data_IF_200227150739
#
_entry.id   IF_200227150739
#
_cell.length_a   1.000
_cell.length_b   1.000
_cell.length_c   1.000
_cell.angle_alpha   90.00
_cell.angle_beta   90.00
_cell.angle_gamma   90.00
#
_symmetry.space_group_name_H-M   'P 1'
#
loop_
_entity.id
_entity.type
_entity.pdbx_description
1 polymer ?
#
# COMPACT_ATOMS: atom_id res chain seq x y z
N UNK A 1 -4.45 -23.09 30.19
CA UNK A 1 -3.91 -21.32 30.17
C UNK A 1 -3.68 -21.38 29.56
N UNK A 2 -3.86 -20.13 28.58
CA UNK A 2 -2.93 -19.46 27.78
C UNK A 2 -1.99 -18.32 28.39
N UNK A 3 -0.94 -18.96 28.57
CA UNK A 3 -0.66 -17.80 29.58
C UNK A 3 -0.21 -16.56 28.25
N UNK A 4 -0.42 -15.50 28.64
CA UNK A 4 -0.39 -14.22 27.93
C UNK A 4 1.23 -13.60 28.20
N UNK A 5 1.89 -13.54 27.41
CA UNK A 5 3.48 -12.45 27.35
C UNK A 5 3.03 -11.37 28.37
N UNK A 6 4.36 -10.84 28.50
CA UNK A 6 4.63 -9.55 28.72
C UNK A 6 4.67 -8.53 28.04
N UNK A 7 4.20 -7.45 27.67
CA UNK A 7 4.62 -6.53 26.77
C UNK A 7 5.84 -6.36 26.65
N UNK A 8 7.16 -6.23 27.56
CA UNK A 8 7.87 -5.72 27.92
C UNK A 8 9.07 -6.98 26.52
N UNK A 9 8.75 -8.30 26.82
CA UNK A 9 9.01 -9.26 26.49
C UNK A 9 8.40 -10.02 24.99
N UNK A 10 7.55 -8.99 24.62
CA UNK A 10 6.26 -9.97 23.47
C UNK A 10 7.50 -10.16 22.24
N UNK A 11 8.59 -9.54 21.95
CA UNK A 11 9.40 -9.99 20.85
C UNK A 11 10.30 -11.06 20.91
N UNK A 12 10.92 -11.69 22.02
CA UNK A 12 11.36 -12.63 22.65
C UNK A 12 10.01 -14.04 22.41
N UNK A 13 9.19 -13.68 22.53
CA UNK A 13 7.77 -14.22 23.12
C UNK A 13 7.45 -14.77 21.40
N UNK A 14 7.30 -13.78 20.51
CA UNK A 14 6.75 -14.35 19.20
C UNK A 14 8.32 -14.68 18.50
N UNK A 15 9.29 -14.38 18.35
CA UNK A 15 10.34 -15.20 17.79
C UNK A 15 10.73 -16.59 18.68
N UNK A 16 10.60 -16.83 19.68
CA UNK A 16 10.20 -18.44 20.40
C UNK A 16 9.26 -19.14 19.68
N UNK A 17 7.93 -18.64 19.56
CA UNK A 17 7.01 -18.93 19.13
C UNK A 17 7.48 -19.50 17.42
N UNK A 18 8.14 -18.84 16.49
CA UNK A 18 8.20 -18.78 15.86
C UNK A 18 9.36 -20.05 15.36
N UNK A 19 10.59 -19.82 16.52
CA UNK A 19 11.36 -21.04 16.25
C UNK A 19 10.46 -22.76 16.24
N UNK A 20 9.48 -22.64 18.27
CA UNK A 20 8.91 -23.48 18.20
C UNK A 20 7.91 -24.10 17.07
N UNK A 21 7.39 -23.36 16.06
CA UNK A 21 6.12 -23.84 15.27
C UNK A 21 6.05 -23.62 13.87
N UNK A 22 7.02 -22.88 13.18
CA UNK A 22 7.67 -22.43 11.83
C UNK A 22 8.28 -23.75 11.64
N UNK A 23 8.05 -24.64 10.77
CA UNK A 23 8.40 -25.85 9.97
C UNK A 23 9.94 -25.32 9.56
N UNK A 24 11.12 -25.96 9.42
CA UNK A 24 12.31 -26.16 8.60
C UNK A 24 12.40 -26.81 7.53
N UNK A 25 11.65 -27.54 7.61
CA UNK A 25 12.47 -28.93 6.75
C UNK A 25 11.68 -28.91 6.07
N UNK A 26 10.59 -28.15 5.39
CA UNK A 26 9.73 -28.49 4.18
C UNK A 26 10.06 -26.64 3.11
N UNK A 27 10.55 -27.03 2.01
CA UNK A 27 10.84 -25.53 1.60
C UNK A 27 9.32 -25.38 1.42
N UNK A 28 8.71 -23.97 1.57
CA UNK A 28 7.30 -23.48 1.28
C UNK A 28 7.34 -23.50 -0.15
N UNK A 29 6.09 -23.87 -0.86
CA UNK A 29 6.28 -24.01 -2.23
C UNK A 29 6.51 -22.39 -2.67
N UNK A 30 6.68 -22.38 -4.14
CA UNK A 30 6.67 -20.76 -4.52
C UNK A 30 5.93 -19.99 -4.37
N UNK A 31 5.64 -19.16 -4.48
CA UNK A 31 4.55 -17.81 -3.87
C UNK A 31 3.96 -18.28 -3.19
N UNK A 32 3.87 -18.99 -1.93
CA UNK A 32 2.92 -19.09 -1.19
C UNK A 32 3.40 -18.33 0.00
N UNK A 33 2.40 -17.36 0.98
CA UNK A 33 2.44 -16.19 1.64
C UNK A 33 3.32 -17.49 2.95
N UNK A 34 3.63 -17.23 3.81
CA UNK A 34 4.03 -18.24 5.09
C UNK A 34 4.86 -17.09 6.12
N UNK A 35 5.24 -17.89 7.34
CA UNK A 35 5.95 -17.23 8.42
C UNK A 35 7.01 -18.10 8.01
N UNK A 36 8.60 -17.32 8.37
CA UNK A 36 9.55 -17.86 8.59
C UNK A 36 10.59 -17.64 10.33
N UNK A 37 11.17 -18.39 10.08
CA UNK A 37 12.30 -17.88 11.67
C UNK A 37 13.10 -16.47 12.01
N UNK A 38 13.16 -15.76 10.56
CA UNK A 38 13.67 -14.63 10.79
C UNK A 38 12.82 -13.61 10.16
N UNK A 39 11.36 -13.75 10.24
CA UNK A 39 10.16 -13.18 10.05
C UNK A 39 10.47 -11.36 10.36
N UNK A 40 10.35 -10.51 9.47
CA UNK A 40 10.28 -9.21 9.57
C UNK A 40 8.74 -8.89 10.16
N UNK A 41 9.22 -8.10 11.61
CA UNK A 41 8.03 -7.10 12.12
C UNK A 41 8.60 -6.53 13.04
N UNK A 42 7.34 -5.47 13.32
CA UNK A 42 6.98 -4.55 14.81
C UNK A 42 6.30 -4.94 15.78
N UNK A 43 6.58 -4.39 16.92
CA UNK A 43 5.99 -5.02 17.77
C UNK A 43 6.25 -3.72 18.69
N UNK A 44 4.90 -2.84 18.77
CA UNK A 44 4.84 -1.39 19.39
C UNK A 44 4.12 -0.91 20.83
N UNK A 45 4.93 -0.86 21.47
CA UNK A 45 3.36 -0.99 23.09
C UNK A 45 3.86 0.61 23.28
N UNK A 46 2.42 0.86 23.97
CA UNK A 46 1.80 2.43 24.09
C UNK A 46 1.21 2.04 25.74
N UNK A 47 1.14 3.47 26.39
CA UNK A 47 0.82 3.67 27.34
C UNK A 47 -0.50 3.05 27.59
N UNK A 48 -1.39 3.67 26.55
CA UNK A 48 -2.36 4.05 26.16
C UNK A 48 -3.42 2.60 25.37
N UNK A 49 -2.48 1.52 25.10
CA UNK A 49 -2.62 0.35 24.61
C UNK A 49 -3.67 -0.53 25.76
N UNK A 50 -4.21 0.09 26.29
CA UNK A 50 -5.21 -0.74 27.78
C UNK A 50 -6.40 -1.67 27.13
N UNK A 51 -6.53 -1.87 25.66
CA UNK A 51 -7.54 -2.51 25.15
C UNK A 51 -7.27 -2.58 23.52
N UNK A 52 -7.44 -3.77 22.66
CA UNK A 52 -7.15 -4.14 21.81
C UNK A 52 -7.91 -3.31 20.79
N UNK A 53 -8.56 -2.37 20.83
CA UNK A 53 -9.24 -1.62 19.78
C UNK A 53 -8.16 -0.32 19.85
N UNK A 54 -7.38 0.12 20.89
CA UNK A 54 -6.43 1.30 21.07
C UNK A 54 -5.24 1.28 20.04
N UNK A 55 -4.88 -0.26 20.09
CA UNK A 55 -3.50 -0.54 19.05
C UNK A 55 -4.05 -0.89 17.92
N UNK A 56 -5.10 -1.65 17.90
CA UNK A 56 -5.88 -1.78 15.86
C UNK A 56 -5.82 -0.35 15.38
N UNK A 57 -7.00 0.67 16.04
CA UNK A 57 -6.81 1.72 15.59
C UNK A 57 -5.35 2.71 15.27
N UNK A 58 -4.98 2.68 16.24
CA UNK A 58 -3.71 2.73 15.99
C UNK A 58 -2.48 2.49 14.94
N UNK A 59 -3.15 0.80 14.73
CA UNK A 59 -1.96 0.34 12.84
C UNK A 59 -2.98 1.16 12.17
N UNK A 60 -4.39 0.92 11.85
CA UNK A 60 -4.84 1.07 10.78
C UNK A 60 -4.73 2.76 10.54
N UNK A 61 -4.66 3.48 11.45
CA UNK A 61 -4.53 4.91 10.82
C UNK A 61 -2.83 4.79 10.65
N UNK A 62 -1.64 4.52 11.37
CA UNK A 62 -0.52 4.55 10.38
C UNK A 62 -0.76 4.08 9.14
N UNK A 63 -1.71 2.86 8.58
CA UNK A 63 -1.24 2.32 7.43
C UNK A 63 -2.16 3.19 6.79
N UNK A 64 -2.92 4.35 6.83
CA UNK A 64 -4.11 4.53 6.36
C UNK A 64 -2.99 6.02 5.70
N UNK A 65 -2.28 6.92 7.14
CA UNK A 65 -1.50 7.88 7.22
C UNK A 65 -0.30 7.67 6.16
N UNK A 66 0.02 6.62 5.97
CA UNK A 66 1.13 6.31 5.29
C UNK A 66 0.73 6.20 3.71
N UNK A 67 -0.29 5.23 3.63
CA UNK A 67 -0.60 4.87 2.19
C UNK A 67 -1.60 5.96 1.47
N UNK A 68 -2.24 6.90 2.72
CA UNK A 68 -2.76 8.51 1.59
C UNK A 68 -1.79 9.72 2.10
N UNK A 69 -0.76 9.98 2.10
CA UNK A 69 -0.28 10.93 2.17
C UNK A 69 0.07 11.79 0.99
N UNK A 70 -0.37 12.85 1.34
CA UNK A 70 -0.73 13.84 0.09
C UNK A 70 -0.63 15.25 0.62
N UNK A 71 -0.72 16.32 -0.41
CA UNK A 71 -0.86 17.71 -0.11
C UNK A 71 -1.58 18.21 1.00
N UNK A 72 -1.47 19.06 1.54
CA UNK A 72 -3.17 19.77 2.71
C UNK A 72 -3.82 20.66 1.36
N UNK A 73 -5.04 19.68 1.90
CA UNK A 73 -6.41 20.20 1.38
C UNK A 73 -6.42 21.72 1.90
N UNK A 74 -7.35 22.85 1.15
CA UNK A 74 -7.94 23.67 1.74
C UNK A 74 -9.25 23.74 2.04
N UNK A 75 -9.75 22.52 2.65
CA UNK A 75 -10.64 22.33 3.29
C UNK A 75 -10.84 21.08 4.06
N UNK A 76 -11.63 20.12 5.33
CA UNK A 76 -11.48 19.21 5.60
C UNK A 76 -11.97 18.69 4.80
N UNK A 77 -12.91 18.35 3.37
CA UNK A 77 -13.58 17.65 2.70
C UNK A 77 -12.96 17.86 1.57
N UNK A 78 -11.77 18.31 1.28
CA UNK A 78 -11.12 18.63 0.02
C UNK A 78 -9.93 18.59 0.09
N UNK A 79 -9.74 16.79 -0.32
CA UNK A 79 -8.40 16.78 0.31
C UNK A 79 -7.74 17.02 -1.08
N UNK A 80 -5.84 17.42 -0.74
CA UNK A 80 -4.97 17.88 -1.67
C UNK A 80 -4.77 16.38 -2.58
N UNK A 81 -3.60 16.45 -3.69
CA UNK A 81 -3.27 15.99 -4.45
C UNK A 81 -2.41 14.44 -3.66
N UNK A 82 -2.72 13.15 -3.80
CA UNK A 82 -1.47 12.50 -3.71
C UNK A 82 -0.07 12.66 -3.84
N UNK A 83 0.83 12.43 -3.06
CA UNK A 83 2.36 12.29 -2.84
C UNK A 83 2.72 11.18 -3.48
N UNK A 84 1.74 10.19 -3.53
CA UNK A 84 2.00 8.81 -4.24
C UNK A 84 2.13 9.34 -5.77
N UNK A 85 2.86 8.34 -6.62
CA UNK A 85 3.12 8.92 -8.18
C UNK A 85 2.12 7.80 -9.12
N UNK A 86 1.54 7.33 -8.44
CA UNK A 86 0.29 6.21 -9.41
C UNK A 86 -0.96 7.00 -9.52
N UNK A 87 -1.19 8.59 -9.45
CA UNK A 87 -2.38 9.21 -10.11
C UNK A 87 -1.39 9.81 -11.12
N UNK A 88 -0.15 10.85 -11.20
CA UNK A 88 0.46 10.96 -12.41
C UNK A 88 0.63 10.03 -13.55
N UNK A 89 1.35 8.66 -13.18
CA UNK A 89 1.26 7.69 -13.94
C UNK A 89 0.12 7.01 -14.48
N UNK A 90 -1.27 7.34 -14.12
CA UNK A 90 -2.47 7.41 -14.73
C UNK A 90 -2.65 7.95 -15.63
N UNK A 91 -2.25 9.17 -14.99
CA UNK A 91 -2.47 10.77 -15.95
C UNK A 91 -1.41 10.65 -17.37
N UNK A 92 -0.51 9.88 -16.89
CA UNK A 92 0.31 9.76 -18.37
C UNK A 92 0.19 8.73 -19.07
N UNK A 93 -0.18 7.51 -18.52
CA UNK A 93 -0.46 6.37 -19.70
C UNK A 93 -2.09 6.73 -20.04
N UNK A 94 -2.86 7.65 -19.64
CA UNK A 94 -4.30 8.07 -20.20
C UNK A 94 -4.15 8.72 -21.07
N UNK A 95 -3.05 9.81 -21.33
CA UNK A 95 -2.50 11.56 -21.87
C UNK A 95 -3.71 11.93 -21.42
N UNK A 96 -4.53 12.15 -20.57
CA UNK A 96 -5.77 13.06 -19.15
C UNK A 96 -4.88 13.76 -18.87
N UNK A 97 -5.51 14.93 -19.00
CA UNK A 97 -5.10 15.80 -17.55
C UNK A 97 -5.83 17.02 -17.78
N UNK A 98 -6.60 17.62 -16.89
CA UNK A 98 -6.93 18.85 -16.61
C UNK A 98 -5.81 19.95 -16.08
N UNK A 99 -5.94 20.90 -16.91
CA UNK A 99 -4.76 22.12 -16.41
C UNK A 99 -4.39 22.86 -14.86
N UNK A 100 -5.44 22.30 -14.77
CA UNK A 100 -5.74 23.00 -12.45
C UNK A 100 -4.56 21.81 -11.90
N UNK A 101 -4.45 20.50 -13.02
CA UNK A 101 -3.46 19.06 -12.32
C UNK A 101 -2.18 19.06 -12.75
N UNK A 102 -1.38 20.48 -12.97
CA UNK A 102 -0.31 20.40 -13.80
C UNK A 102 0.86 19.43 -13.17
N UNK A 103 2.12 18.73 -13.50
CA UNK A 103 2.54 17.69 -13.00
C UNK A 103 3.07 18.26 -11.97
N UNK A 104 3.46 17.49 -11.17
CA UNK A 104 4.24 17.18 -9.67
C UNK A 104 5.97 17.12 -10.48
N UNK A 105 6.40 18.03 -9.60
CA UNK A 105 7.77 18.22 -10.31
C UNK A 105 8.53 16.91 -9.45
N UNK A 106 8.56 16.87 -8.35
CA UNK A 106 9.28 15.42 -7.10
C UNK A 106 8.76 14.55 -8.15
N UNK A 107 7.64 14.20 -8.87
CA UNK A 107 6.98 12.87 -9.24
C UNK A 107 6.99 12.85 -11.21
N UNK A 108 7.48 13.97 -11.43
CA UNK A 108 7.21 13.87 -13.22
C UNK A 108 8.35 12.73 -13.75
N UNK A 109 9.35 12.08 -12.55
CA UNK A 109 9.46 11.09 -13.85
C UNK A 109 9.60 9.53 -13.02
N UNK A 110 8.38 9.62 -12.29
CA UNK A 110 7.96 8.23 -11.95
C UNK A 110 6.59 7.74 -12.18
N UNK A 111 6.46 6.95 -13.35
CA UNK A 111 5.49 6.01 -13.42
C UNK A 111 5.40 4.95 -13.41
N UNK A 112 5.27 5.01 -12.24
CA UNK A 112 5.59 3.26 -11.09
C UNK A 112 3.86 3.56 -10.24
N UNK A 113 4.10 2.03 -9.79
CA UNK A 113 2.79 1.38 -8.99
C UNK A 113 3.36 0.98 -7.80
N UNK A 114 4.06 1.75 -6.56
CA UNK A 114 4.69 1.06 -5.58
C UNK A 114 3.40 0.37 -4.52
N UNK A 115 2.43 1.07 -4.61
CA UNK A 115 1.08 0.36 -3.76
C UNK A 115 0.55 -0.45 -4.09
N UNK A 116 0.88 -1.50 -5.37
CA UNK A 116 0.63 -2.77 -5.21
C UNK A 116 1.19 -3.66 -4.62
N UNK A 117 2.71 -3.27 -3.91
CA UNK A 117 3.42 -4.40 -3.22
C UNK A 117 1.53 -4.64 -1.51
N UNK A 118 1.20 -3.88 -0.86
CA UNK A 118 0.11 -3.76 -0.48
C UNK A 118 -1.36 -4.84 -0.90
N UNK A 119 -0.67 -5.28 -1.90
CA UNK A 119 -2.22 -5.90 -2.67
C UNK A 119 -3.23 -5.28 -3.39
N UNK A 120 -3.84 -6.41 -4.41
CA UNK A 120 -4.28 -6.27 -5.49
C UNK A 120 -5.72 -6.30 -5.55
N UNK A 121 -6.50 -5.80 -6.29
CA UNK A 121 -6.90 -5.07 -6.87
C UNK A 121 -6.46 -3.89 -6.16
N UNK A 122 -6.52 -2.74 -7.28
CA UNK A 122 -6.57 -1.32 -6.33
C UNK A 122 -7.11 -0.78 -7.34
N UNK A 123 -8.35 0.04 -6.86
CA UNK A 123 -9.13 1.06 -7.50
C UNK A 123 -8.69 2.45 -7.36
N UNK A 124 -8.42 3.23 -8.29
CA UNK A 124 -8.28 4.64 -8.81
C UNK A 124 -9.44 5.26 -8.96
N UNK A 125 -9.95 6.30 -7.94
CA UNK A 125 -10.95 7.15 -8.42
C UNK A 125 -10.72 9.27 -8.11
N UNK A 126 -10.47 9.49 -8.99
CA UNK A 126 -10.14 11.21 -9.61
C UNK A 126 -11.72 11.45 -9.58
N UNK A 127 -11.55 13.04 -9.14
CA UNK A 127 -12.77 13.91 -9.04
C UNK A 127 -13.84 13.60 -10.31
N UNK A 128 -14.56 12.72 -9.66
CA UNK A 128 -16.00 12.46 -10.80
C UNK A 128 -16.18 14.00 -11.49
N UNK A 129 -16.26 14.99 -11.31
CA UNK A 129 -16.26 16.84 -11.98
C UNK A 129 -15.62 16.76 -12.75
N UNK A 130 -13.85 16.16 -12.26
CA UNK A 130 -12.97 16.93 -13.63
C UNK A 130 -12.84 15.45 -14.70
N UNK A 131 -14.00 14.44 -14.84
CA UNK A 131 -14.01 13.76 -16.08
C UNK A 131 -14.61 14.04 -16.76
N UNK A 132 -14.68 14.12 -18.03
CA UNK A 132 -15.74 14.14 -19.15
C UNK A 132 -16.41 13.16 -19.33
N UNK A 133 -17.68 12.80 -18.91
CA UNK A 133 -18.70 11.20 -19.18
C UNK A 133 -18.66 11.37 -20.70
N UNK A 134 -18.49 11.98 -21.68
CA UNK A 134 -18.98 12.29 -22.88
C UNK A 134 -18.21 11.69 -23.71
N UNK A 135 -16.99 12.03 -23.70
CA UNK A 135 -15.65 11.80 -24.11
C UNK A 135 -14.37 10.98 -23.22
N UNK A 136 -14.33 9.84 -22.89
CA UNK A 136 -13.20 9.54 -22.36
C UNK A 136 -12.01 9.17 -22.48
N UNK A 137 -11.82 10.49 -23.95
CA UNK A 137 -10.55 10.52 -24.20
C UNK A 137 -10.00 11.67 -24.29
N UNK A 138 -10.87 12.82 -23.76
CA UNK A 138 -10.42 14.28 -23.75
C UNK A 138 -9.42 14.42 -22.93
N UNK A 139 -8.38 14.82 -23.98
CA UNK A 139 -7.05 15.24 -23.13
C UNK A 139 -7.14 16.06 -21.88
N UNK A 140 -8.06 17.19 -22.20
CA UNK A 140 -8.26 18.10 -20.90
C UNK A 140 -9.42 17.97 -19.85
N UNK A 141 -9.29 16.53 -19.46
CA UNK A 141 -10.29 15.85 -18.62
C UNK A 141 -9.25 15.21 -17.68
N UNK A 142 -9.46 15.11 -16.43
CA UNK A 142 -9.12 13.58 -15.30
C UNK A 142 -9.52 12.02 -15.84
N UNK A 143 -8.48 11.57 -15.72
CA UNK A 143 -9.05 9.91 -16.53
C UNK A 143 -10.16 9.45 -15.39
N UNK A 144 -11.00 8.80 -15.88
CA UNK A 144 -11.98 8.11 -15.23
C UNK A 144 -11.38 7.27 -14.41
N UNK A 145 -12.54 6.52 -13.77
CA UNK A 145 -12.07 5.14 -12.79
C UNK A 145 -10.93 4.19 -13.61
N UNK A 146 -9.96 3.95 -12.61
CA UNK A 146 -8.90 2.71 -13.54
C UNK A 146 -9.08 1.44 -12.26
N UNK A 147 -8.59 0.75 -12.46
CA UNK A 147 -8.17 -0.89 -11.76
C UNK A 147 -7.17 -0.92 -11.79
N UNK A 148 -5.73 -1.10 -11.34
CA UNK A 148 -4.55 -1.46 -11.33
C UNK A 148 -4.99 -3.47 -10.36
N UNK A 149 -4.85 -4.39 -11.43
CA UNK A 149 -4.77 -5.84 -11.44
C UNK A 149 -4.01 -6.52 -11.99
N UNK A 150 -3.94 -7.66 -11.80
CA UNK A 150 -2.91 -8.55 -11.99
C UNK A 150 -3.63 -9.13 -13.53
N UNK A 151 -2.55 -9.76 -14.38
CA UNK A 151 -3.28 -9.92 -15.71
C UNK A 151 -4.00 -11.53 -15.42
N UNK A 152 -3.47 -11.82 -14.77
CA UNK A 152 -3.69 -13.72 -14.46
C UNK A 152 -4.83 -14.32 -13.38
N UNK A 153 -4.65 -12.88 -12.69
CA UNK A 153 -5.43 -13.36 -11.53
C UNK A 153 -6.34 -12.40 -10.58
N UNK A 154 -7.59 -12.39 -9.83
CA UNK A 154 -8.71 -11.27 -9.37
C UNK A 154 -7.85 -10.98 -8.86
N UNK A 155 -7.54 -11.39 -7.70
CA UNK A 155 -6.63 -10.61 -6.40
C UNK A 155 -5.38 -11.11 -5.71
N UNK A 156 -4.75 -10.05 -5.22
CA UNK A 156 -3.24 -10.20 -4.40
C UNK A 156 -3.81 -9.79 -3.24
N UNK A 157 -3.53 -10.91 -2.10
CA UNK A 157 -3.86 -10.55 -0.82
C UNK A 157 -2.71 -9.58 -0.18
N UNK A 158 -2.60 -8.97 0.73
CA UNK A 158 -2.29 -8.19 1.24
C UNK A 158 -0.79 -9.06 1.97
N UNK A 159 0.75 -9.23 1.75
CA UNK A 159 1.82 -9.53 2.79
C UNK A 159 1.56 -9.02 4.23
N UNK A 160 0.96 -8.06 4.30
CA UNK A 160 1.47 -6.97 5.62
C UNK A 160 -0.16 -7.82 6.26
N UNK A 161 0.20 -8.03 7.94
CA UNK A 161 -0.87 -7.96 8.81
C UNK A 161 -0.72 -7.40 10.10
N UNK A 162 -1.62 -6.74 10.17
CA UNK A 162 -2.08 -5.84 11.29
C UNK A 162 -2.31 -6.43 12.48
N UNK A 163 -2.14 -6.64 13.48
CA UNK A 163 -3.40 -6.89 14.46
C UNK A 163 -2.60 -6.66 15.72
N UNK A 164 -3.77 -6.65 16.64
CA UNK A 164 -3.55 -6.41 18.63
C UNK A 164 -3.04 -7.81 19.17
N UNK A 165 -1.83 -8.05 19.88
CA UNK A 165 -1.75 -9.00 20.47
C UNK A 165 -1.92 -8.69 22.21
N UNK A 166 -2.73 -9.31 22.99
CA UNK A 166 -3.04 -9.47 24.44
C UNK A 166 -1.81 -9.82 24.87
N UNK A 167 -1.60 -8.97 26.23
CA UNK A 167 -0.32 -9.28 27.19
C UNK A 167 -1.36 -9.37 28.46
N UNK A 168 -0.08 -9.67 29.42
CA UNK A 168 -0.38 -9.69 31.14
C UNK A 168 -0.86 -8.15 31.07
N UNK A 169 -1.85 -8.19 32.64
CA UNK A 169 -1.97 -6.62 33.16
C UNK A 169 -2.56 -5.78 32.17
N UNK A 170 -4.31 -6.31 31.15
CA UNK A 170 -4.70 -6.13 30.53
C UNK A 170 -4.30 -4.63 29.55
N UNK A 171 -2.90 -5.27 28.95
CA UNK A 171 -1.92 -4.69 28.01
C UNK A 171 -2.08 -5.04 26.83
N UNK A 172 -2.16 -4.32 26.06
CA UNK A 172 -2.24 -4.70 24.31
C UNK A 172 -0.93 -4.18 23.98
N UNK A 173 0.26 -4.90 22.65
CA UNK A 173 1.05 -4.45 21.63
C UNK A 173 0.50 -4.71 19.98
N UNK A 174 0.42 -3.51 19.95
CA UNK A 174 -0.01 -2.83 18.52
C UNK A 174 1.44 -3.98 17.64
N UNK A 175 0.90 -5.35 16.73
CA UNK A 175 1.99 -5.89 15.79
C UNK A 175 1.73 -5.27 14.51
N UNK A 176 2.81 -5.52 13.74
CA UNK A 176 2.46 -5.36 12.46
C UNK A 176 3.90 -6.63 11.71
N UNK A 177 3.23 -7.75 10.65
CA UNK A 177 3.89 -8.86 10.30
C UNK A 177 4.05 -8.24 8.88
N UNK A 178 5.29 -9.21 8.14
CA UNK A 178 5.33 -9.13 6.51
C UNK A 178 5.95 -10.60 6.56
N UNK A 179 4.49 -10.97 5.80
CA UNK A 179 4.71 -12.32 5.43
C UNK A 179 5.82 -12.60 4.07
N UNK A 180 6.01 -13.66 3.85
CA UNK A 180 7.80 -14.34 3.00
C UNK A 180 6.73 -14.68 1.89
N UNK A 181 7.25 -15.13 1.02
CA UNK A 181 6.79 -15.82 -0.36
C UNK A 181 5.93 -14.58 -1.92
N UNK A 182 5.49 -13.58 -1.27
CA UNK A 182 4.60 -12.86 -2.16
C UNK A 182 4.98 -11.83 -2.78
N UNK A 183 6.42 -11.45 -3.04
CA UNK A 183 6.92 -10.49 -3.29
C UNK A 183 7.20 -10.50 -4.51
N UNK A 184 7.55 -11.81 -5.14
CA UNK A 184 7.90 -12.38 -6.47
C UNK A 184 6.64 -12.58 -7.56
N UNK A 185 5.71 -12.67 -6.48
CA UNK A 185 4.42 -12.27 -7.66
C UNK A 185 4.20 -11.17 -8.51
N UNK A 186 4.44 -10.02 -7.68
CA UNK A 186 4.13 -9.07 -8.26
C UNK A 186 5.68 -8.39 -9.14
N UNK A 187 6.60 -9.06 -9.39
CA UNK A 187 7.70 -8.90 -10.55
C UNK A 187 7.47 -9.57 -11.31
N UNK A 188 6.86 -11.61 -11.14
CA UNK A 188 6.63 -12.50 -12.22
C UNK A 188 5.41 -12.68 -12.87
N UNK A 189 4.06 -11.67 -12.19
CA UNK A 189 2.76 -11.45 -13.14
C UNK A 189 2.97 -10.00 -13.36
N UNK A 190 2.27 -10.03 -14.96
CA UNK A 190 1.85 -8.58 -15.43
C UNK A 190 1.11 -8.34 -14.47
N UNK A 191 1.26 -6.59 -14.14
CA UNK A 191 0.68 -5.48 -13.59
C UNK A 191 0.07 -4.80 -14.26
N UNK A 192 -1.08 -4.81 -14.09
CA UNK A 192 -2.18 -4.01 -16.06
C UNK A 192 -2.69 -3.14 -15.15
N UNK A 193 -3.06 -2.19 -15.67
CA UNK A 193 -3.89 -0.75 -15.16
C UNK A 193 -4.89 -1.30 -16.46
N UNK A 194 -6.26 -1.55 -15.87
CA UNK A 194 -7.80 -1.21 -16.79
C UNK A 194 -8.54 -0.36 -16.50
N UNK A 195 -8.96 0.42 -17.53
CA UNK A 195 -10.42 1.16 -17.43
C UNK A 195 -11.54 0.69 -16.61
N UNK A 196 -12.29 0.73 -16.05
CA UNK A 196 -13.66 -0.02 -15.33
C UNK A 196 -14.82 0.60 -16.59
N UNK A 197 -15.39 -0.22 -17.56
CA UNK A 197 -16.49 -0.45 -17.83
C UNK A 197 -17.57 0.57 -17.42
N UNK A 198 -17.56 1.67 -18.04
CA UNK A 198 -18.78 2.63 -18.05
C UNK A 198 -20.06 2.39 -18.27
N UNK A 199 -20.85 2.25 -16.78
CA UNK A 199 -22.22 1.82 -17.09
C UNK A 199 -23.13 2.55 -18.37
N UNK A 200 -22.29 3.18 -19.40
CA UNK A 200 -23.05 3.95 -20.45
C UNK A 200 -22.49 2.74 -22.09
N UNK A 201 -23.06 3.18 -22.96
CA UNK A 201 -23.35 3.14 -24.57
C UNK A 201 -21.80 2.17 -25.01
N UNK A 202 -22.24 0.92 -25.77
CA UNK A 202 -21.20 0.41 -26.08
C UNK A 202 -19.74 0.93 -26.57
N UNK A 203 -19.87 2.06 -27.20
CA UNK A 203 -18.37 2.66 -27.46
C UNK A 203 -17.32 3.09 -26.76
N UNK A 204 -17.67 3.20 -25.45
CA UNK A 204 -16.68 3.14 -24.16
C UNK A 204 -15.55 2.08 -24.21
N UNK A 205 -15.17 1.93 -25.49
CA UNK A 205 -13.86 0.78 -25.34
C UNK A 205 -13.65 0.86 -23.76
N UNK A 206 -13.09 -0.56 -23.30
CA UNK A 206 -12.05 -0.78 -21.95
C UNK A 206 -10.83 -0.77 -22.53
N UNK A 207 -10.13 0.42 -21.82
CA UNK A 207 -8.67 -0.09 -22.36
C UNK A 207 -7.28 -0.24 -21.19
N UNK A 208 -6.67 -0.81 -21.40
CA UNK A 208 -5.67 -1.48 -20.69
C UNK A 208 -3.80 -1.69 -21.16
N UNK A 209 -3.12 -1.08 -20.03
CA UNK A 209 -1.77 -0.78 -19.94
C UNK A 209 -1.53 -1.87 -19.57
N UNK A 210 -0.81 -2.82 -20.36
CA UNK A 210 0.15 -4.11 -19.38
C UNK A 210 1.42 -3.75 -18.90
N UNK A 211 2.06 -4.31 -17.87
CA UNK A 211 3.94 -4.26 -18.22
C UNK A 211 3.76 -3.17 -16.62
N UNK A 212 2.74 -2.65 -16.23
CA UNK A 212 3.11 -1.32 -15.03
C UNK A 212 3.89 -1.58 -14.03
N UNK A 213 4.89 -0.77 -14.27
CA UNK A 213 5.87 -1.04 -13.00
C UNK A 213 5.65 -0.60 -11.58
N UNK A 214 5.60 -1.81 -11.17
CA UNK A 214 5.63 -1.31 -9.29
C UNK A 214 6.71 -0.76 -8.40
N UNK A 215 7.90 -1.22 -9.00
CA UNK A 215 8.99 -1.31 -8.08
C UNK A 215 10.06 -0.14 -8.20
N UNK A 216 10.29 0.46 -6.94
CA UNK A 216 10.68 2.06 -7.19
C UNK A 216 12.53 1.49 -6.78
N UNK A 217 13.17 2.26 -7.78
CA UNK A 217 14.37 2.28 -7.34
C UNK A 217 14.94 3.78 -5.65
N UNK A 218 15.87 3.77 -5.44
CA UNK A 218 16.13 4.27 -4.62
C UNK A 218 16.77 6.14 -4.87
N UNK A 219 16.27 6.44 -5.33
CA UNK A 219 16.68 7.83 -6.34
C UNK A 219 15.09 8.37 -6.43
N UNK A 220 14.20 7.44 -6.99
CA UNK A 220 12.58 7.46 -6.90
C UNK A 220 11.75 7.99 -5.35
N UNK A 221 12.40 6.68 -4.56
CA UNK A 221 11.90 6.20 -3.22
C UNK A 221 11.99 7.94 -2.62
N UNK A 222 13.57 8.56 -2.55
CA UNK A 222 13.34 9.68 -2.12
C UNK A 222 12.49 10.93 -2.51
N UNK A 223 12.58 10.52 -3.64
CA UNK A 223 10.97 11.72 -3.87
C UNK A 223 9.69 12.04 -3.79
N UNK A 224 9.33 10.28 -2.72
CA UNK A 224 8.13 10.21 -2.53
C UNK A 224 8.16 10.87 -1.08
N UNK A 225 7.59 11.98 -0.92
CA UNK A 225 7.83 13.20 0.49
C UNK A 225 6.34 13.10 1.05
N UNK A 226 6.92 12.87 2.91
CA UNK A 226 5.80 13.43 3.19
C UNK A 226 4.78 15.00 3.24
N UNK A 227 3.88 15.45 3.52
CA UNK A 227 3.26 16.72 3.63
C UNK A 227 3.98 17.93 3.90
N UNK A 228 5.05 17.17 5.27
CA UNK A 228 5.90 18.11 5.76
C UNK A 228 7.56 18.26 4.59
N UNK A 229 7.31 17.75 3.87
CA UNK A 229 8.40 17.71 2.97
C UNK A 229 9.48 16.85 2.78
N UNK A 230 9.67 16.39 4.65
CA UNK A 230 10.70 14.55 4.74
C UNK A 230 10.36 13.47 3.67
N UNK A 231 11.33 12.74 3.55
CA UNK A 231 11.52 11.90 2.72
C UNK A 231 10.13 10.59 3.45
N UNK A 232 9.23 10.23 2.58
CA UNK A 232 8.39 8.99 3.15
C UNK A 232 8.67 7.41 3.42
N UNK A 233 9.70 7.28 2.48
CA UNK A 233 10.09 5.91 2.27
C UNK A 233 11.60 6.09 2.83
N UNK A 234 12.19 7.06 3.07
CA UNK A 234 13.49 7.47 3.27
C UNK A 234 14.48 6.78 1.76
N UNK A 235 15.60 5.69 2.05
CA UNK A 235 15.90 5.18 0.79
C UNK A 235 15.45 4.35 0.45
N UNK A 236 14.98 2.88 1.57
CA UNK A 236 13.67 2.00 1.09
C UNK A 236 13.20 1.83 -0.20
N UNK A 237 12.73 0.95 -0.57
CA UNK A 237 12.46 0.35 -2.44
C UNK A 237 11.68 -0.01 -1.99
N UNK A 238 11.22 -0.60 -1.23
CA UNK A 238 10.08 -2.61 -0.43
C UNK A 238 9.25 -1.71 0.43
N UNK A 239 8.33 -0.72 -0.23
CA UNK A 239 7.45 0.06 0.67
C UNK A 239 6.86 -0.84 1.93
N UNK A 240 6.77 -2.20 2.15
CA UNK A 240 6.57 -2.45 3.27
C UNK A 240 7.28 -2.47 4.26
N UNK A 241 8.46 -2.49 4.14
CA UNK A 241 9.48 -2.25 4.67
C UNK A 241 9.65 -0.81 5.28
N UNK A 242 9.41 -0.31 4.69
CA UNK A 242 9.14 1.60 4.71
C UNK A 242 8.10 2.10 5.60
N UNK A 243 7.33 1.18 5.72
CA UNK A 243 5.35 0.67 6.11
C UNK A 243 6.06 0.69 8.20
N UNK A 244 6.61 -0.60 7.90
CA UNK A 244 7.27 -0.83 9.60
C UNK A 244 8.02 -0.15 10.18
N UNK A 245 9.24 0.82 9.42
CA UNK A 245 9.95 1.82 9.62
C UNK A 245 9.25 3.00 10.04
N UNK A 246 7.80 3.31 8.61
CA UNK A 246 7.23 4.57 9.45
C UNK A 246 6.20 4.22 10.93
N UNK A 247 6.32 2.78 11.23
CA UNK A 247 4.88 2.68 12.79
C UNK A 247 6.23 3.44 14.00
N UNK A 248 7.27 3.69 13.80
CA UNK A 248 8.16 3.81 14.81
C UNK A 248 7.42 5.48 15.22
#
# INVERSE_FOLDING_TARGET
KVEFPSNTNIEDFIKSGLRKHVITSASWPTDVPHLSHNLTFKAISKADFNNANSAWNYLINRLKNFRQERNPGTQPNRPGRSKWPEPEAIRHLTSQRLPKHSQLASLKDINKFPRAYFGLPIIFQFNPKDYNPNNPYDSNSDPRKTMLTLAESDRLASPLILRPLACKNNKFVALAILLEGTQRLLNAQQVTLKTNESTGTPTQRSQEWANCVVKLNPSEAKKIVTSSGKPLLGTETDILKAFLNFLN
#
